data_IF_571756898717
#
_entry.id   IF_571756898717
#
_cell.length_a   1.000
_cell.length_b   1.000
_cell.length_c   1.000
_cell.angle_alpha   90.00
_cell.angle_beta   90.00
_cell.angle_gamma   90.00
#
_symmetry.space_group_name_H-M   'P 1'
#
loop_
_entity.id
_entity.type
_entity.pdbx_description
1 polymer ?
#
# COMPACT_ATOMS: atom_id res chain seq x y z
N UNK A 1 72.39 -81.05 -45.39
CA UNK A 1 71.76 -81.71 -44.28
C UNK A 1 70.48 -81.98 -44.82
N UNK A 2 69.58 -83.18 -44.64
CA UNK A 2 68.33 -83.69 -43.85
C UNK A 2 67.29 -82.62 -43.49
N UNK A 3 65.91 -82.25 -44.14
CA UNK A 3 65.25 -83.93 -44.23
C UNK A 3 63.48 -82.78 -43.73
N UNK A 4 62.75 -83.22 -45.06
CA UNK A 4 61.35 -83.76 -44.82
C UNK A 4 60.08 -82.72 -44.57
N UNK A 5 59.40 -82.16 -45.44
CA UNK A 5 58.31 -82.45 -45.44
C UNK A 5 57.60 -82.29 -44.63
N UNK A 6 55.91 -81.28 -44.92
CA UNK A 6 54.99 -81.66 -45.23
C UNK A 6 53.80 -80.50 -45.01
N UNK A 7 52.86 -80.47 -46.47
CA UNK A 7 51.94 -79.89 -46.92
C UNK A 7 50.59 -80.83 -45.58
N UNK A 8 50.25 -80.11 -44.87
CA UNK A 8 48.50 -80.32 -44.67
C UNK A 8 47.63 -79.36 -44.16
N UNK A 9 47.08 -78.72 -45.00
CA UNK A 9 45.55 -78.24 -45.11
C UNK A 9 45.02 -78.05 -43.32
N UNK A 10 44.45 -77.67 -42.49
CA UNK A 10 43.94 -77.58 -41.12
C UNK A 10 42.83 -76.76 -40.98
N UNK A 11 41.79 -76.32 -41.53
CA UNK A 11 40.15 -76.54 -41.53
C UNK A 11 39.79 -75.92 -40.33
N UNK A 12 38.90 -75.29 -40.86
CA UNK A 12 37.67 -74.19 -40.39
C UNK A 12 37.49 -74.65 -38.57
N UNK A 13 37.42 -74.24 -37.28
CA UNK A 13 36.90 -74.16 -36.35
C UNK A 13 35.56 -73.72 -36.17
N UNK A 14 34.40 -74.56 -36.18
CA UNK A 14 32.94 -73.31 -35.88
C UNK A 14 33.15 -73.51 -34.19
N UNK A 15 33.09 -72.71 -33.84
CA UNK A 15 32.95 -72.15 -32.21
C UNK A 15 31.63 -73.05 -32.09
N UNK A 16 31.64 -74.24 -31.57
CA UNK A 16 30.32 -74.99 -31.02
C UNK A 16 30.01 -74.11 -29.72
N UNK A 17 28.59 -73.56 -29.55
CA UNK A 17 27.78 -73.26 -28.64
C UNK A 17 27.06 -74.25 -27.42
N UNK A 18 28.26 -74.70 -26.95
CA UNK A 18 27.48 -75.71 -25.70
C UNK A 18 26.08 -75.18 -25.55
N UNK A 19 25.23 -75.94 -25.80
CA UNK A 19 23.81 -75.55 -25.23
C UNK A 19 23.95 -76.04 -23.76
N UNK A 20 23.95 -75.46 -22.94
CA UNK A 20 23.70 -76.02 -21.60
C UNK A 20 22.07 -76.24 -20.95
N UNK A 21 21.69 -77.65 -21.10
CA UNK A 21 20.51 -77.82 -20.66
C UNK A 21 20.06 -77.62 -19.05
N UNK A 22 19.69 -76.27 -19.01
CA UNK A 22 18.99 -76.17 -17.91
C UNK A 22 17.45 -76.38 -17.86
N UNK A 23 17.68 -77.80 -17.05
CA UNK A 23 15.84 -77.98 -16.27
C UNK A 23 15.70 -77.14 -15.62
N UNK A 24 14.99 -76.36 -15.61
CA UNK A 24 14.10 -74.82 -14.36
C UNK A 24 12.70 -76.02 -14.19
N UNK A 25 12.15 -75.94 -13.03
CA UNK A 25 10.86 -75.89 -13.07
C UNK A 25 10.09 -74.83 -12.52
N UNK A 26 8.97 -74.86 -13.61
CA UNK A 26 8.52 -73.37 -14.07
C UNK A 26 6.90 -74.29 -13.25
N UNK A 27 6.56 -72.94 -12.45
CA UNK A 27 4.71 -73.02 -11.92
C UNK A 27 4.27 -73.35 -13.35
N UNK A 28 3.07 -74.20 -13.37
CA UNK A 28 2.25 -74.49 -14.32
C UNK A 28 1.55 -73.10 -15.07
N UNK A 29 1.20 -71.89 -14.37
CA UNK A 29 0.55 -70.81 -15.04
C UNK A 29 1.81 -70.14 -16.19
N UNK A 30 3.37 -70.23 -15.19
CA UNK A 30 4.04 -69.45 -15.98
C UNK A 30 4.95 -70.64 -17.53
N UNK A 31 4.46 -71.61 -17.27
CA UNK A 31 4.33 -73.00 -18.34
C UNK A 31 3.42 -72.36 -19.28
N UNK A 32 2.54 -72.13 -18.86
CA UNK A 32 1.01 -72.03 -19.55
C UNK A 32 1.17 -70.64 -20.85
N UNK A 33 1.89 -69.27 -19.89
CA UNK A 33 2.28 -68.51 -20.45
C UNK A 33 3.39 -68.25 -21.71
N UNK A 34 4.39 -68.80 -20.83
CA UNK A 34 5.77 -69.17 -22.30
C UNK A 34 5.26 -69.74 -23.27
N UNK A 35 4.32 -70.99 -23.33
CA UNK A 35 3.93 -71.55 -24.30
C UNK A 35 3.01 -70.87 -25.52
N UNK A 36 1.84 -70.24 -24.21
CA UNK A 36 1.15 -68.89 -25.46
C UNK A 36 1.99 -67.73 -26.29
N UNK A 37 3.00 -67.73 -25.47
CA UNK A 37 3.83 -66.20 -25.94
C UNK A 37 4.56 -66.98 -27.27
N UNK A 38 5.35 -68.52 -26.92
CA UNK A 38 6.04 -68.72 -28.38
C UNK A 38 5.60 -69.07 -29.24
N UNK A 39 3.67 -69.32 -29.30
CA UNK A 39 2.53 -69.77 -30.25
C UNK A 39 2.87 -68.11 -30.73
N UNK A 40 2.94 -67.02 -30.17
CA UNK A 40 2.44 -65.95 -30.73
C UNK A 40 3.73 -65.60 -31.57
N UNK A 41 4.82 -65.58 -30.93
CA UNK A 41 5.94 -65.19 -31.62
C UNK A 41 6.23 -66.19 -32.86
N UNK A 42 6.17 -67.22 -32.94
CA UNK A 42 6.21 -68.32 -33.84
C UNK A 42 5.09 -67.95 -34.84
N UNK A 43 4.18 -67.20 -34.67
CA UNK A 43 3.02 -66.70 -35.84
C UNK A 43 3.53 -65.33 -36.83
N UNK A 44 4.71 -64.59 -36.37
CA UNK A 44 5.17 -63.63 -36.98
C UNK A 44 4.94 -62.70 -35.89
N UNK A 45 4.15 -62.71 -34.25
CA UNK A 45 4.53 -61.75 -33.45
C UNK A 45 5.53 -61.09 -33.04
N UNK A 46 5.93 -59.83 -32.41
CA UNK A 46 6.79 -59.03 -31.82
C UNK A 46 6.99 -59.93 -30.31
N UNK A 47 8.24 -60.13 -30.30
CA UNK A 47 8.04 -60.80 -28.38
C UNK A 47 7.41 -60.39 -27.47
N UNK A 48 7.71 -58.71 -27.81
CA UNK A 48 7.04 -58.06 -26.48
C UNK A 48 5.32 -57.99 -26.83
N UNK A 49 4.91 -58.50 -27.95
CA UNK A 49 3.24 -58.52 -28.40
C UNK A 49 2.84 -59.21 -28.05
N UNK A 50 3.20 -60.62 -28.41
CA UNK A 50 3.47 -61.82 -27.65
C UNK A 50 3.02 -62.00 -26.42
N UNK A 51 3.90 -61.29 -25.97
CA UNK A 51 4.54 -61.76 -24.10
C UNK A 51 2.84 -60.75 -23.47
N UNK A 52 2.63 -59.95 -23.96
CA UNK A 52 1.61 -58.77 -23.69
C UNK A 52 0.14 -59.32 -23.70
N UNK A 53 -0.01 -59.95 -24.85
CA UNK A 53 -0.80 -60.75 -25.48
C UNK A 53 -1.16 -62.04 -24.69
N UNK A 54 0.05 -63.07 -24.28
CA UNK A 54 0.04 -63.94 -23.25
C UNK A 54 -1.19 -63.50 -22.16
N UNK A 55 -0.56 -62.33 -21.73
CA UNK A 55 -0.29 -61.66 -20.24
C UNK A 55 -2.05 -61.50 -20.58
N UNK A 56 -2.72 -61.33 -21.90
CA UNK A 56 -4.17 -60.92 -21.92
C UNK A 56 -4.32 -59.29 -22.12
N UNK A 57 -3.45 -59.17 -22.24
CA UNK A 57 -3.30 -57.06 -22.69
C UNK A 57 -3.17 -57.23 -24.19
N UNK A 58 -4.17 -56.21 -24.73
CA UNK A 58 -4.31 -56.04 -26.00
C UNK A 58 -2.93 -54.78 -26.12
N UNK A 59 -2.44 -54.96 -27.11
CA UNK A 59 -1.69 -53.97 -27.74
C UNK A 59 -2.43 -52.58 -27.91
N UNK A 60 -3.41 -52.35 -28.90
CA UNK A 60 -4.20 -51.57 -29.35
C UNK A 60 -4.36 -50.96 -27.46
N UNK A 61 -5.28 -51.53 -26.53
CA UNK A 61 -5.31 -50.96 -25.16
C UNK A 61 -3.91 -50.17 -24.50
N UNK A 62 -2.97 -50.87 -24.68
CA UNK A 62 -1.75 -50.02 -23.98
C UNK A 62 -1.46 -49.17 -24.82
N UNK A 63 -1.39 -48.54 -25.92
CA UNK A 63 -1.07 -47.86 -27.03
C UNK A 63 -2.20 -47.08 -26.53
N UNK A 64 -3.48 -47.16 -26.35
CA UNK A 64 -4.23 -46.34 -25.56
C UNK A 64 -4.22 -45.60 -24.22
N UNK A 65 -3.49 -46.49 -23.56
CA UNK A 65 -3.63 -46.34 -21.96
C UNK A 65 -2.34 -45.07 -22.10
N UNK A 66 -1.11 -45.16 -23.18
CA UNK A 66 0.19 -44.80 -23.13
C UNK A 66 -0.44 -43.44 -23.66
N UNK A 67 -1.07 -42.91 -24.65
CA UNK A 67 -1.93 -42.00 -25.27
C UNK A 67 -2.07 -40.86 -24.28
N UNK A 68 -3.41 -41.73 -23.66
CA UNK A 68 -4.13 -41.13 -22.78
C UNK A 68 -3.02 -41.04 -21.41
N UNK A 69 -2.05 -41.20 -20.59
CA UNK A 69 -0.99 -40.79 -20.14
C UNK A 69 -0.69 -39.84 -20.30
N UNK A 70 0.12 -39.59 -21.39
CA UNK A 70 0.45 -38.58 -22.00
C UNK A 70 -0.14 -37.80 -22.13
N UNK A 71 -1.51 -37.72 -22.73
CA UNK A 71 -2.54 -36.54 -22.67
C UNK A 71 -2.50 -35.76 -21.06
N UNK A 72 -3.05 -36.49 -19.88
CA UNK A 72 -2.81 -36.60 -18.97
C UNK A 72 -1.64 -35.63 -18.40
N UNK A 73 -0.98 -36.21 -18.58
CA UNK A 73 0.72 -35.55 -17.87
C UNK A 73 0.65 -33.97 -18.52
N UNK A 74 0.30 -33.95 -19.85
CA UNK A 74 0.27 -32.66 -20.45
C UNK A 74 -0.52 -31.62 -19.85
N UNK A 75 -1.94 -32.30 -19.47
CA UNK A 75 -3.12 -31.24 -19.04
C UNK A 75 -2.60 -31.02 -17.21
N UNK A 76 -1.76 -31.79 -16.39
CA UNK A 76 -1.19 -31.69 -15.16
C UNK A 76 -0.24 -30.63 -15.56
N UNK A 77 0.60 -30.69 -16.21
CA UNK A 77 1.83 -29.54 -16.74
C UNK A 77 1.00 -28.14 -16.92
N UNK A 78 -0.11 -28.14 -18.16
CA UNK A 78 -0.26 -26.34 -18.08
C UNK A 78 -0.91 -26.13 -16.94
N UNK A 79 -1.69 -27.19 -16.39
CA UNK A 79 -2.90 -26.70 -15.22
C UNK A 79 -2.39 -26.51 -13.31
N UNK A 80 -0.61 -26.51 -13.85
CA UNK A 80 0.70 -26.44 -12.86
C UNK A 80 1.46 -25.21 -13.51
N UNK A 81 1.34 -25.03 -14.39
CA UNK A 81 1.41 -23.76 -14.89
C UNK A 81 0.95 -22.59 -14.71
N UNK A 82 -0.31 -22.72 -15.17
CA UNK A 82 -1.62 -21.63 -14.50
C UNK A 82 -1.76 -21.54 -13.43
N UNK A 83 -1.68 -22.50 -12.44
CA UNK A 83 -1.64 -22.44 -10.29
C UNK A 83 -0.25 -21.59 -10.33
N UNK A 84 0.98 -21.69 -10.67
CA UNK A 84 1.94 -21.09 -11.23
C UNK A 84 2.13 -19.25 -11.10
N UNK A 85 1.09 -19.54 -12.04
CA UNK A 85 0.59 -17.70 -12.62
C UNK A 85 0.03 -16.95 -11.67
N UNK A 86 -1.11 -17.97 -11.41
CA UNK A 86 -2.34 -17.13 -10.36
C UNK A 86 -1.71 -17.19 -8.97
N UNK A 87 -0.80 -17.86 -8.57
CA UNK A 87 -0.38 -17.78 -7.22
C UNK A 87 0.92 -16.29 -7.49
N UNK A 88 1.65 -16.17 -8.51
CA UNK A 88 2.11 -15.00 -8.69
C UNK A 88 1.62 -13.74 -9.05
N UNK A 89 0.16 -13.90 -9.19
CA UNK A 89 -0.63 -12.76 -9.49
C UNK A 89 -1.47 -12.20 -7.67
N UNK A 90 -1.45 -13.85 -7.04
CA UNK A 90 -2.00 -13.42 -6.15
C UNK A 90 -0.80 -12.34 -5.15
N UNK A 91 0.02 -12.99 -5.16
CA UNK A 91 1.65 -12.55 -4.35
C UNK A 91 1.79 -10.85 -4.26
N UNK A 92 1.60 -10.61 -6.24
CA UNK A 92 1.41 -9.32 -6.09
C UNK A 92 0.39 -8.17 -5.98
N UNK A 93 -0.47 -9.08 -5.94
CA UNK A 93 -1.72 -8.12 -5.48
C UNK A 93 -1.68 -7.77 -3.89
N UNK A 94 -1.05 -8.88 -3.55
CA UNK A 94 -0.89 -8.79 -1.96
C UNK A 94 0.25 -7.59 -1.75
N UNK A 95 1.04 -7.42 -2.36
CA UNK A 95 1.83 -6.49 -2.06
C UNK A 95 1.52 -5.30 -2.21
N UNK A 96 0.64 -5.05 -3.43
CA UNK A 96 -0.16 -4.05 -3.50
C UNK A 96 -1.33 -3.44 -2.62
N UNK A 97 -1.77 -4.67 -2.15
CA UNK A 97 -2.80 -4.06 -0.90
C UNK A 97 -2.03 -3.63 0.02
N UNK A 98 -0.49 -4.09 1.11
CA UNK A 98 0.09 -4.09 1.47
C UNK A 98 0.68 -2.67 1.60
N UNK A 99 0.89 -1.99 0.36
CA UNK A 99 1.40 -0.71 0.15
C UNK A 99 0.07 0.63 0.61
N UNK A 100 -1.18 0.30 -0.22
CA UNK A 100 -2.01 0.76 0.09
C UNK A 100 -2.27 0.89 1.18
N UNK A 101 -2.55 -0.29 2.44
CA UNK A 101 -2.78 0.19 3.82
C UNK A 101 -1.43 0.66 4.51
N UNK A 102 -0.40 0.64 4.06
CA UNK A 102 0.69 2.02 4.74
C UNK A 102 0.21 3.04 4.11
N UNK A 103 -0.30 3.30 2.74
CA UNK A 103 -0.49 4.85 2.28
C UNK A 103 -2.06 4.89 3.39
N UNK A 104 -2.78 4.32 3.60
CA UNK A 104 -4.32 4.29 4.24
C UNK A 104 -3.54 5.27 5.79
N UNK A 105 -2.89 4.39 6.45
CA UNK A 105 -2.06 4.82 7.63
C UNK A 105 -1.47 5.90 7.69
N UNK A 106 -0.91 6.19 6.69
CA UNK A 106 0.22 7.80 6.78
C UNK A 106 -1.05 8.99 6.35
N UNK A 107 -2.26 8.80 5.59
CA UNK A 107 -2.96 9.23 5.03
C UNK A 107 -4.18 9.74 6.65
N UNK A 108 -4.35 8.65 7.35
CA UNK A 108 -4.95 8.61 8.82
C UNK A 108 -4.08 9.41 9.65
N UNK A 109 -2.69 9.47 9.40
CA UNK A 109 -2.12 10.34 10.88
C UNK A 109 -1.62 11.77 10.35
N UNK A 110 -1.91 12.04 8.81
CA UNK A 110 -1.84 13.05 8.66
C UNK A 110 -3.38 14.29 8.38
N UNK A 111 -4.29 13.46 8.51
CA UNK A 111 -5.65 13.73 9.01
C UNK A 111 -5.48 14.13 10.37
N UNK A 112 -5.20 13.36 11.75
CA UNK A 112 -4.92 13.50 12.91
C UNK A 112 -4.26 14.51 13.13
N UNK A 113 -2.84 14.67 12.84
CA UNK A 113 -2.08 15.91 12.76
C UNK A 113 -2.67 17.53 12.15
N UNK A 114 -3.79 17.74 11.14
CA UNK A 114 -4.47 18.90 10.32
C UNK A 114 -5.26 19.09 11.33
N UNK A 115 -5.94 18.03 12.23
CA UNK A 115 -7.05 18.01 12.75
C UNK A 115 -6.67 18.82 14.03
N UNK A 116 -5.65 18.08 14.81
CA UNK A 116 -4.94 18.57 15.84
C UNK A 116 -5.14 20.05 15.83
N UNK A 117 -4.19 20.58 14.74
CA UNK A 117 -3.71 22.07 13.96
C UNK A 117 -4.96 22.80 14.59
N UNK A 118 -5.76 22.50 13.40
CA UNK A 118 -7.28 23.39 13.41
C UNK A 118 -7.70 23.47 14.57
N UNK A 119 -7.81 22.38 15.50
CA UNK A 119 -8.42 22.62 16.96
C UNK A 119 -7.74 23.76 17.75
N UNK A 120 -5.90 23.76 17.70
CA UNK A 120 -5.18 24.41 18.65
C UNK A 120 -5.25 26.33 17.87
N UNK A 121 -6.01 26.42 16.57
CA UNK A 121 -5.67 27.47 16.29
C UNK A 121 -7.63 28.05 16.55
N UNK A 122 -8.51 27.35 16.18
CA UNK A 122 -9.73 27.25 17.27
C UNK A 122 -9.30 27.84 18.28
N UNK A 123 -8.94 26.95 19.38
CA UNK A 123 -8.78 27.51 20.49
C UNK A 123 -8.28 29.14 20.44
N UNK A 124 -6.78 29.01 19.74
CA UNK A 124 -6.46 30.77 19.98
C UNK A 124 -7.28 31.75 19.54
N UNK A 125 -8.53 31.25 18.38
CA UNK A 125 -9.13 32.30 17.97
C UNK A 125 -10.31 32.34 19.30
N UNK A 126 -10.79 31.95 19.75
CA UNK A 126 -11.20 31.84 20.77
C UNK A 126 -10.70 33.09 21.75
N UNK A 127 -9.79 32.26 22.37
CA UNK A 127 -9.07 33.28 23.05
C UNK A 127 -8.54 34.47 23.01
N UNK A 128 -8.45 35.01 21.77
CA UNK A 128 -8.47 36.40 21.22
C UNK A 128 -9.68 37.21 21.31
N UNK A 129 -10.51 36.30 20.56
CA UNK A 129 -12.14 36.98 20.70
C UNK A 129 -12.58 37.21 22.29
N UNK A 130 -12.26 36.16 23.28
CA UNK A 130 -12.26 36.56 24.65
C UNK A 130 -11.70 37.89 24.80
N UNK A 131 -10.26 37.77 24.90
CA UNK A 131 -9.40 39.00 25.20
C UNK A 131 -10.07 40.12 25.06
N UNK A 132 -10.37 40.41 23.57
CA UNK A 132 -10.29 41.14 22.58
C UNK A 132 -12.02 41.88 23.58
N UNK A 133 -12.98 40.83 23.61
CA UNK A 133 -14.36 41.30 24.44
C UNK A 133 -14.16 42.02 25.51
N UNK A 134 -12.94 40.99 26.76
CA UNK A 134 -12.67 41.82 28.46
C UNK A 134 -12.12 43.41 27.85
N UNK A 135 -11.62 42.99 26.87
CA UNK A 135 -10.77 44.78 26.56
C UNK A 135 -11.55 45.61 26.34
N UNK A 136 -12.78 45.61 25.41
CA UNK A 136 -13.60 46.43 25.60
C UNK A 136 -14.98 47.00 26.86
N UNK A 137 -15.42 45.42 27.13
CA UNK A 137 -15.83 45.50 28.06
C UNK A 137 -14.97 46.72 29.51
N UNK A 138 -13.18 46.63 29.63
CA UNK A 138 -12.79 47.46 30.49
C UNK A 138 -12.52 49.00 29.42
N UNK A 139 -12.68 49.15 28.37
CA UNK A 139 -12.59 50.97 28.12
C UNK A 139 -14.03 50.86 27.96
N UNK A 140 -14.93 50.12 28.04
CA UNK A 140 -16.64 50.80 28.29
C UNK A 140 -16.77 51.10 29.87
N UNK A 141 -15.86 50.51 30.53
CA UNK A 141 -15.86 50.83 32.46
C UNK A 141 -15.31 52.05 32.00
N UNK A 142 -14.21 52.23 31.63
CA UNK A 142 -12.86 53.53 31.77
C UNK A 142 -13.66 54.81 30.87
N UNK A 143 -14.48 54.42 30.20
CA UNK A 143 -15.16 55.69 29.08
C UNK A 143 -16.16 55.85 29.92
N UNK A 144 -17.24 54.55 30.94
CA UNK A 144 -18.26 55.61 31.34
C UNK A 144 -18.35 56.61 32.22
N UNK A 145 -19.02 57.24 31.77
CA UNK A 145 -19.21 58.86 32.51
C UNK A 145 -20.28 58.94 34.21
N UNK A 146 -20.90 57.37 34.15
CA UNK A 146 -21.26 56.94 35.74
C UNK A 146 -20.74 57.42 36.51
N UNK A 147 -20.87 58.67 37.61
CA UNK A 147 -20.08 59.51 38.66
C UNK A 147 -19.82 60.77 38.56
N UNK A 148 -19.95 61.11 36.93
CA UNK A 148 -19.56 62.77 36.70
C UNK A 148 -21.15 63.55 36.68
N UNK A 149 -20.97 64.72 37.26
CA UNK A 149 -22.24 65.56 37.47
C UNK A 149 -22.59 66.04 36.30
N UNK A 150 -23.79 66.08 35.96
CA UNK A 150 -24.22 66.60 34.78
C UNK A 150 -23.68 67.56 34.03
N UNK A 151 -22.50 68.55 34.77
CA UNK A 151 -22.61 69.60 33.73
C UNK A 151 -21.32 69.17 33.35
N UNK A 152 -20.39 67.79 33.88
CA UNK A 152 -18.95 67.19 33.38
C UNK A 152 -19.36 66.35 32.38
N UNK A 153 -20.63 65.51 32.52
CA UNK A 153 -21.09 65.19 31.28
C UNK A 153 -21.80 65.92 30.05
N UNK A 154 -22.37 66.94 30.22
CA UNK A 154 -22.90 68.00 28.98
C UNK A 154 -21.73 68.32 28.57
N UNK A 155 -20.57 68.41 29.57
CA UNK A 155 -19.02 69.23 29.00
C UNK A 155 -18.58 68.07 28.00
N UNK A 156 -18.31 66.97 27.82
CA UNK A 156 -17.97 65.83 27.71
C UNK A 156 -18.54 65.64 26.50
N UNK A 157 -20.13 65.41 26.75
CA UNK A 157 -20.82 65.06 25.42
C UNK A 157 -20.55 66.58 24.13
N UNK A 158 -20.34 67.61 25.01
CA UNK A 158 -19.88 68.88 23.60
C UNK A 158 -18.65 68.63 23.11
N UNK A 159 -17.74 67.93 23.89
CA UNK A 159 -16.61 68.09 23.47
C UNK A 159 -16.11 66.87 22.20
N UNK A 160 -17.14 65.58 23.06
CA UNK A 160 -17.19 64.79 21.36
C UNK A 160 -18.03 65.05 20.66
N UNK A 161 -19.01 65.95 20.26
CA UNK A 161 -19.52 66.67 19.30
C UNK A 161 -18.66 66.94 18.52
N UNK A 162 -17.80 68.16 18.90
CA UNK A 162 -16.97 68.52 18.13
C UNK A 162 -15.48 68.24 17.64
N UNK A 163 -14.99 67.06 18.78
CA UNK A 163 -14.06 65.54 18.21
C UNK A 163 -14.50 65.26 16.70
N UNK A 164 -16.26 64.45 16.70
CA UNK A 164 -16.80 64.34 15.38
C UNK A 164 -16.62 65.34 14.21
N UNK A 165 -16.35 66.75 14.69
CA UNK A 165 -16.38 67.76 13.49
C UNK A 165 -15.00 68.19 13.13
N UNK A 166 -14.29 67.48 13.47
CA UNK A 166 -13.00 67.66 13.14
C UNK A 166 -12.52 68.58 13.48
N UNK A 167 -13.22 69.75 14.28
CA UNK A 167 -12.53 71.21 14.42
C UNK A 167 -11.80 70.95 16.00
N UNK A 168 -10.31 70.65 15.53
CA UNK A 168 -9.70 70.66 16.68
C UNK A 168 -9.12 71.62 17.31
N UNK A 169 -9.25 73.11 16.67
CA UNK A 169 -8.56 74.33 17.16
C UNK A 169 -9.54 74.70 18.09
N UNK A 170 -10.91 74.91 17.89
CA UNK A 170 -12.07 75.24 18.99
C UNK A 170 -12.02 74.26 20.29
N UNK A 171 -12.06 73.01 20.02
CA UNK A 171 -11.63 71.90 21.37
C UNK A 171 -10.22 72.26 22.26
N UNK A 172 -9.58 73.29 21.70
CA UNK A 172 -8.05 73.48 22.29
C UNK A 172 -9.10 73.97 23.63
N UNK A 173 -9.33 75.24 22.87
CA UNK A 173 -9.93 76.26 23.66
C UNK A 173 -10.78 76.28 24.53
N UNK A 174 -12.07 75.41 24.04
CA UNK A 174 -13.04 74.95 24.77
C UNK A 174 -12.54 73.57 26.52
N UNK A 175 -11.57 73.45 26.00
CA UNK A 175 -10.46 72.45 27.29
C UNK A 175 -10.05 73.20 27.83
N UNK A 176 -9.76 74.53 27.72
CA UNK A 176 -8.90 75.06 28.55
C UNK A 176 -9.82 76.32 28.95
N UNK A 177 -10.65 76.30 28.78
CA UNK A 177 -12.24 77.19 29.81
C UNK A 177 -12.40 76.71 30.65
N UNK A 178 -12.54 75.07 30.91
CA UNK A 178 -13.00 74.61 31.67
C UNK A 178 -12.66 74.53 33.16
N UNK A 179 -11.13 74.89 33.17
CA UNK A 179 -10.37 75.42 34.34
C UNK A 179 -10.28 74.21 35.14
N UNK A 180 -11.11 72.91 35.15
CA UNK A 180 -11.02 71.85 36.21
C UNK A 180 -9.54 70.74 35.72
N UNK A 181 -8.75 70.77 36.96
CA UNK A 181 -7.47 69.89 36.68
C UNK A 181 -7.70 68.59 36.25
N UNK A 182 -8.97 68.04 36.46
CA UNK A 182 -8.65 66.46 35.62
C UNK A 182 -9.20 66.26 34.36
N UNK A 183 -9.61 67.55 33.54
CA UNK A 183 -10.22 67.76 32.67
C UNK A 183 -8.77 68.22 31.77
N UNK A 184 -7.79 68.79 32.43
CA UNK A 184 -6.43 69.11 31.80
C UNK A 184 -5.44 67.37 31.87
N UNK A 185 -6.15 66.85 32.73
CA UNK A 185 -5.28 65.85 32.37
C UNK A 185 -5.74 64.82 31.04
N UNK A 186 -6.81 64.99 30.92
CA UNK A 186 -7.70 64.65 30.02
C UNK A 186 -7.11 64.91 28.54
N UNK A 187 -6.67 66.43 28.19
CA UNK A 187 -5.92 66.91 27.68
C UNK A 187 -4.79 65.92 26.90
N UNK A 188 -3.83 66.27 27.67
CA UNK A 188 -2.50 64.66 27.94
C UNK A 188 -2.85 63.33 26.98
N UNK A 189 -3.88 62.65 27.38
CA UNK A 189 -4.21 61.50 27.06
C UNK A 189 -4.43 61.43 25.67
N UNK A 190 -5.43 62.91 25.05
CA UNK A 190 -6.32 62.88 23.64
C UNK A 190 -5.10 63.18 23.13
N UNK A 191 -4.24 64.08 23.33
CA UNK A 191 -3.00 64.17 22.27
C UNK A 191 -1.91 63.55 22.40
N UNK A 192 -1.83 61.82 23.29
CA UNK A 192 -1.11 60.73 23.19
C UNK A 192 -1.41 59.48 22.22
N UNK A 193 -3.38 59.96 21.77
CA UNK A 193 -3.74 59.15 21.26
C UNK A 193 -3.69 59.64 20.10
N UNK A 194 -3.68 60.95 19.26
CA UNK A 194 -4.05 61.48 18.42
C UNK A 194 -2.34 61.26 17.34
N UNK A 195 -1.49 61.07 18.68
CA UNK A 195 -0.30 60.84 18.19
C UNK A 195 0.20 59.47 17.61
N UNK A 196 -1.10 58.04 18.52
CA UNK A 196 -1.13 56.52 18.28
C UNK A 196 -1.81 56.16 16.77
N UNK A 197 -2.64 56.86 16.57
CA UNK A 197 -3.77 56.60 15.39
C UNK A 197 -2.77 56.40 13.97
N UNK A 198 -1.73 57.54 14.04
CA UNK A 198 -1.08 57.08 12.25
C UNK A 198 -0.39 55.85 12.08
N UNK A 199 0.12 55.31 13.20
CA UNK A 199 0.69 54.20 13.83
C UNK A 199 0.11 53.11 14.10
N UNK A 200 -1.16 53.09 14.21
CA UNK A 200 -2.33 51.92 14.36
C UNK A 200 -3.03 51.96 12.90
N UNK A 201 -3.26 52.81 12.06
CA UNK A 201 -3.40 53.16 11.00
C UNK A 201 -2.47 52.34 9.77
N UNK A 202 -0.81 52.86 9.70
CA UNK A 202 0.14 51.95 9.37
C UNK A 202 0.28 50.52 9.85
N UNK A 203 -0.05 50.07 11.27
CA UNK A 203 -0.31 48.80 11.04
C UNK A 203 -1.19 47.52 10.68
N UNK A 204 -2.33 48.25 10.10
CA UNK A 204 -3.68 47.68 9.33
C UNK A 204 -3.48 48.11 8.05
N UNK A 205 -2.61 48.50 7.38
CA UNK A 205 -2.08 48.79 6.05
C UNK A 205 -1.27 47.88 5.36
#
# INVERSE_FOLDING_TARGET
MTSLRADRLLKTRPSAVTQVECTVRVSPTLARLIRKCAEKEAGGSAPTDALLSAAGVAPAELASLRQNAELSSAEIADLRAQAAQALRQISKLESEAAHRDDRIALLQDDIGTATEALHDERRQCRDMAAALRGRDEQLARSLSLDGLDSFAAEALEGLRHRLEEDNSAELKAAIANLGHPQILALSGLIDRRAQRLPLIRWLLS
#
